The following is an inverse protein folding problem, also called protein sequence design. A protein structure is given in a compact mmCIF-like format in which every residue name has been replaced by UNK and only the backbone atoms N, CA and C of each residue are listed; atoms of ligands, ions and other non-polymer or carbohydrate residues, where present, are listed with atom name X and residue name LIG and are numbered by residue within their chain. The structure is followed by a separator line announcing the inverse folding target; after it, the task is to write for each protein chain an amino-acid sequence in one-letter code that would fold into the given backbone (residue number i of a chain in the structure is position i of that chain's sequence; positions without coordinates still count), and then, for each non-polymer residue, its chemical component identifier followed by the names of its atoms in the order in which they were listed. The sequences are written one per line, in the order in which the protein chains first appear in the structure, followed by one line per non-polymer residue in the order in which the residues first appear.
data_IF_241130805214
#
_entry.id   IF_241130805214
#
_cell.length_a   1.000
_cell.length_b   1.000
_cell.length_c   1.000
_cell.angle_alpha   90.00
_cell.angle_beta   90.00
_cell.angle_gamma   90.00
#
_symmetry.space_group_name_H-M   'P 1'
#
loop_
_entity.id
_entity.type
_entity.pdbx_description
1 polymer ?
#
# COMPACT_ATOMS: atom_id res chain seq x y z
N UNK A 1 12.59 22.62 -21.09
CA UNK A 1 13.32 22.10 -19.80
C UNK A 1 11.82 22.23 -18.50
N UNK A 2 11.49 20.49 -18.74
CA UNK A 2 10.83 20.11 -17.44
C UNK A 2 11.13 20.37 -15.84
N UNK A 3 10.12 21.14 -15.38
CA UNK A 3 10.14 21.71 -13.87
C UNK A 3 9.04 20.75 -13.09
N UNK A 4 9.32 21.10 -11.53
CA UNK A 4 8.44 19.69 -10.65
C UNK A 4 7.53 20.43 -10.80
N UNK A 5 7.86 21.92 -11.17
CA UNK A 5 5.49 22.58 -11.15
C UNK A 5 5.07 21.88 -12.33
N UNK A 6 5.92 21.69 -13.06
CA UNK A 6 4.90 20.92 -14.38
C UNK A 6 4.32 19.53 -13.98
N UNK A 7 5.20 18.86 -13.44
CA UNK A 7 5.09 18.04 -12.82
C UNK A 7 3.96 17.56 -11.58
N UNK A 8 3.98 18.92 -10.54
CA UNK A 8 3.02 18.55 -10.00
C UNK A 8 1.23 19.24 -10.46
N UNK A 9 1.42 20.09 -11.45
CA UNK A 9 0.44 20.39 -11.99
C UNK A 9 -0.38 18.92 -13.18
N UNK A 10 0.50 18.25 -13.69
CA UNK A 10 0.24 17.48 -14.35
C UNK A 10 -0.36 16.13 -13.37
N UNK A 11 0.04 15.67 -12.06
CA UNK A 11 -0.40 14.63 -11.19
C UNK A 11 -1.44 15.29 -10.60
N UNK A 12 -1.93 16.57 -10.45
CA UNK A 12 -3.15 17.26 -9.84
C UNK A 12 -3.95 17.13 -11.05
N UNK A 13 -4.11 17.25 -12.51
CA UNK A 13 -5.38 17.25 -13.39
C UNK A 13 -5.58 15.31 -13.92
N UNK A 14 -4.70 14.70 -13.54
CA UNK A 14 -4.45 12.91 -13.74
C UNK A 14 -5.38 12.96 -12.74
N UNK A 15 -5.30 13.04 -11.56
CA UNK A 15 -6.09 12.44 -10.30
C UNK A 15 -7.26 13.14 -9.67
N UNK A 16 -7.62 14.19 -10.45
CA UNK A 16 -8.98 14.87 -10.52
C UNK A 16 -9.67 14.36 -11.65
N UNK A 17 -9.43 14.23 -12.65
CA UNK A 17 -10.10 13.87 -13.81
C UNK A 17 -10.57 14.91 -14.68
N UNK A 18 -10.50 16.07 -13.61
CA UNK A 18 -11.38 17.51 -14.54
C UNK A 18 -10.64 19.11 -14.63
N UNK A 19 -9.74 19.18 -15.60
CA UNK A 19 -8.98 20.84 -15.17
C UNK A 19 -9.48 21.75 -14.35
N UNK A 20 -10.56 21.76 -13.95
CA UNK A 20 -11.42 23.06 -13.33
C UNK A 20 -11.15 22.53 -12.01
N UNK A 21 -11.48 21.02 -11.49
CA UNK A 21 -11.22 20.36 -10.33
C UNK A 21 -9.67 20.64 -9.91
N UNK A 22 -8.92 20.98 -10.31
CA UNK A 22 -7.16 20.89 -10.15
C UNK A 22 -7.05 22.31 -10.13
N UNK A 23 -7.43 22.92 -11.09
CA UNK A 23 -7.61 24.69 -10.98
C UNK A 23 -7.92 25.10 -9.38
N UNK A 24 -8.71 24.37 -8.72
CA UNK A 24 -9.57 25.23 -7.56
C UNK A 24 -8.32 24.50 -6.41
N UNK A 25 -7.43 23.51 -6.84
CA UNK A 25 -7.17 22.85 -5.90
C UNK A 25 -5.54 23.38 -5.50
N UNK A 26 -5.20 23.96 -6.42
CA UNK A 26 -3.81 24.52 -7.04
C UNK A 26 -3.71 26.11 -6.79
N UNK A 27 -4.74 26.64 -6.55
CA UNK A 27 -5.73 28.03 -6.23
C UNK A 27 -5.07 28.62 -7.73
N UNK A 28 -5.25 28.15 -8.80
CA UNK A 28 -4.94 28.13 -10.39
C UNK A 28 -5.84 28.74 -11.12
N UNK A 29 -6.14 29.19 -12.34
CA UNK A 29 -6.96 29.28 -13.61
C UNK A 29 -6.72 28.25 -14.58
N UNK A 30 -7.87 27.56 -14.82
CA UNK A 30 -7.76 26.41 -15.64
C UNK A 30 -6.83 26.57 -16.81
N UNK A 31 -7.14 27.87 -17.37
CA UNK A 31 -5.85 28.40 -18.48
C UNK A 31 -4.60 28.54 -18.15
N UNK A 32 -4.04 28.99 -16.97
CA UNK A 32 -2.66 28.75 -16.96
C UNK A 32 -2.45 26.96 -16.64
N UNK A 33 -2.98 25.74 -15.79
CA UNK A 33 -2.65 24.65 -15.63
C UNK A 33 -2.76 24.01 -17.11
N UNK A 34 -3.30 24.41 -18.09
CA UNK A 34 -3.32 24.71 -19.59
C UNK A 34 -2.19 24.49 -20.40
N UNK A 35 -1.78 25.85 -20.37
CA UNK A 35 -0.63 26.48 -20.59
C UNK A 35 0.68 25.36 -19.73
N UNK A 36 0.93 24.88 -18.52
CA UNK A 36 1.91 24.33 -18.36
C UNK A 36 1.50 22.43 -18.78
N UNK A 37 0.70 22.36 -18.91
CA UNK A 37 0.17 20.60 -19.22
C UNK A 37 0.84 20.63 -20.79
N UNK A 38 0.46 21.74 -21.79
CA UNK A 38 1.28 22.11 -22.89
C UNK A 38 2.92 22.59 -23.11
N UNK A 39 2.91 22.81 -22.18
CA UNK A 39 4.66 23.00 -21.93
C UNK A 39 5.01 21.74 -21.62
N UNK A 40 4.77 21.01 -20.85
CA UNK A 40 5.17 19.43 -20.49
C UNK A 40 5.20 18.87 -21.83
N UNK A 41 3.85 18.50 -22.36
CA UNK A 41 3.76 17.63 -23.63
C UNK A 41 4.46 17.92 -24.65
N UNK A 42 4.98 19.69 -24.82
CA UNK A 42 5.88 19.48 -25.75
C UNK A 42 7.34 19.32 -25.52
N UNK A 43 7.86 19.95 -23.73
CA UNK A 43 9.15 19.14 -23.76
C UNK A 43 8.82 17.64 -23.57
N UNK A 44 8.13 16.43 -23.86
CA UNK A 44 7.89 15.22 -23.65
C UNK A 44 7.84 15.14 -24.76
N UNK A 45 7.52 15.73 -26.01
CA UNK A 45 7.17 15.60 -27.51
C UNK A 45 6.52 14.76 -27.83
N UNK A 46 5.02 14.12 -26.88
CA UNK A 46 3.80 13.70 -27.21
C UNK A 46 2.84 14.09 -25.83
N UNK A 47 1.59 13.80 -26.03
CA UNK A 47 0.32 14.25 -25.61
C UNK A 47 0.48 13.45 -24.33
N UNK A 48 -0.09 13.52 -23.29
CA UNK A 48 0.04 13.01 -21.94
C UNK A 48 -1.66 12.74 -21.70
N UNK A 49 -2.49 13.24 -22.42
CA UNK A 49 -4.26 12.88 -22.24
C UNK A 49 -4.31 13.00 -23.83
N UNK A 50 -5.95 11.76 -23.76
CA UNK A 50 -6.19 11.49 -25.22
C UNK A 50 -7.39 12.65 -25.53
N UNK A 51 -7.53 12.94 -24.86
CA UNK A 51 -8.73 14.30 -24.72
C UNK A 51 -8.47 15.74 -24.45
N UNK A 52 -9.02 16.65 -24.94
CA UNK A 52 -9.06 18.02 -24.82
C UNK A 52 -9.38 18.05 -23.19
N UNK A 53 -10.74 16.90 -22.51
CA UNK A 53 -10.66 17.37 -21.31
C UNK A 53 -9.98 16.63 -20.19
N UNK A 54 -8.78 16.24 -20.46
CA UNK A 54 -7.87 15.43 -19.53
C UNK A 54 -8.30 14.66 -18.68
N UNK A 55 -9.49 13.92 -19.46
CA UNK A 55 -9.97 12.81 -18.59
C UNK A 55 -9.94 11.27 -18.40
N UNK A 56 -8.82 11.40 -19.32
CA UNK A 56 -7.90 9.83 -19.62
C UNK A 56 -6.45 9.97 -20.55
N UNK A 57 -5.83 8.98 -19.76
CA UNK A 57 -4.67 9.79 -19.76
C UNK A 57 -4.24 8.30 -21.21
N UNK A 58 -2.92 8.94 -21.79
CA UNK A 58 -2.27 8.25 -22.96
C UNK A 58 -1.61 6.98 -22.33
N UNK A 59 -0.86 5.76 -23.01
CA UNK A 59 0.12 5.04 -22.52
C UNK A 59 1.08 5.93 -21.81
N UNK A 60 1.69 6.68 -22.63
CA UNK A 60 3.19 7.92 -22.28
C UNK A 60 2.56 8.33 -20.67
N UNK A 61 1.21 9.04 -20.94
CA UNK A 61 0.50 10.05 -19.82
C UNK A 61 0.48 8.69 -18.52
N UNK A 62 0.38 7.58 -18.50
CA UNK A 62 -0.14 7.01 -17.60
C UNK A 62 1.46 6.58 -17.23
N UNK A 63 2.66 6.26 -18.01
CA UNK A 63 3.68 6.06 -17.30
C UNK A 63 4.50 7.12 -16.79
N UNK A 64 4.10 8.31 -17.33
CA UNK A 64 4.65 9.74 -17.01
C UNK A 64 3.88 9.84 -15.52
N UNK A 65 2.81 9.35 -15.06
CA UNK A 65 2.12 9.37 -14.02
C UNK A 65 2.78 9.19 -13.02
N UNK A 66 3.08 7.81 -12.73
CA UNK A 66 3.91 7.04 -11.93
C UNK A 66 5.28 7.78 -11.73
N UNK A 67 6.07 8.09 -12.67
CA UNK A 67 7.63 9.13 -12.98
C UNK A 67 7.24 10.29 -12.02
N UNK A 68 6.26 10.54 -12.17
CA UNK A 68 6.34 12.69 -11.64
C UNK A 68 5.68 12.15 -10.33
N UNK A 69 4.53 11.42 -9.87
CA UNK A 69 4.79 10.81 -8.20
C UNK A 69 5.96 10.48 -7.40
N UNK A 70 6.78 9.53 -8.46
CA UNK A 70 8.11 9.59 -7.81
C UNK A 70 9.45 10.76 -7.48
N UNK A 71 9.49 11.00 -8.21
CA UNK A 71 9.94 12.75 -8.31
C UNK A 71 9.44 14.13 -7.19
N UNK A 72 8.03 14.15 -7.39
CA UNK A 72 7.39 14.46 -6.37
C UNK A 72 7.61 14.13 -4.87
N UNK A 73 7.35 12.91 -4.58
CA UNK A 73 7.83 12.44 -3.17
C UNK A 73 9.33 12.49 -3.18
N UNK A 74 10.59 12.00 -3.73
CA UNK A 74 11.48 12.08 -3.24
C UNK A 74 12.26 13.68 -3.28
N UNK A 75 11.83 14.97 -4.11
CA UNK A 75 11.88 16.02 -3.88
C UNK A 75 10.97 16.54 -2.58
N UNK A 76 9.79 16.17 -2.36
CA UNK A 76 9.11 16.98 -0.54
C UNK A 76 9.94 15.97 0.29
N UNK A 77 10.44 14.77 0.29
CA UNK A 77 11.37 13.81 1.19
C UNK A 77 12.57 15.05 1.84
N UNK A 78 13.71 15.17 0.36
CA UNK A 78 14.75 16.25 0.42
C UNK A 78 14.69 17.04 1.21
N UNK A 79 13.09 17.89 0.86
CA UNK A 79 13.03 19.30 1.41
C UNK A 79 12.44 19.07 2.96
N UNK A 80 12.07 18.05 3.41
CA UNK A 80 11.28 17.51 4.99
C UNK A 80 12.61 17.17 5.18
N UNK A 81 13.44 16.51 4.68
CA UNK A 81 14.90 16.26 5.11
C UNK A 81 15.50 17.96 5.80
N UNK A 82 16.04 18.51 4.60
CA UNK A 82 16.55 20.05 4.72
C UNK A 82 16.18 20.32 6.00
N UNK A 83 14.50 21.04 6.00
CA UNK A 83 14.30 21.73 7.71
C UNK A 83 14.16 21.25 8.46
N UNK A 84 14.32 19.84 8.79
CA UNK A 84 14.62 18.57 9.66
C UNK A 84 15.67 19.50 10.24
N UNK A 85 17.07 19.31 10.00
CA UNK A 85 18.59 19.29 10.11
C UNK A 85 18.11 20.84 10.35
N UNK A 86 17.75 21.94 9.43
CA UNK A 86 18.06 23.33 9.99
C UNK A 86 17.30 23.60 11.25
N UNK A 87 16.34 22.85 11.76
CA UNK A 87 15.45 22.67 12.45
C UNK A 87 16.58 22.34 13.91
N UNK A 88 17.36 21.26 13.77
CA UNK A 88 17.78 20.55 14.87
C UNK A 88 16.96 19.32 15.33
N UNK A 89 15.92 19.08 14.98
CA UNK A 89 15.42 18.17 15.22
C UNK A 89 15.54 16.85 15.01
N UNK A 90 15.78 15.97 16.25
CA UNK A 90 15.99 14.52 15.86
C UNK A 90 14.90 13.73 14.26
N UNK A 91 15.55 12.98 13.50
CA UNK A 91 14.98 12.59 12.06
C UNK A 91 13.61 11.85 12.30
N UNK A 92 12.60 11.80 11.26
CA UNK A 92 11.70 11.22 11.14
C UNK A 92 11.80 9.70 10.64
N UNK A 93 10.97 8.51 11.12
CA UNK A 93 10.94 7.12 10.37
C UNK A 93 9.67 6.93 10.02
N UNK A 94 9.37 6.96 8.97
CA UNK A 94 8.44 6.51 8.29
C UNK A 94 8.16 4.84 7.85
N UNK A 95 7.07 3.91 8.91
CA UNK A 95 7.07 2.70 8.84
C UNK A 95 5.79 2.21 8.66
N UNK A 96 5.49 1.33 7.50
CA UNK A 96 4.24 1.17 6.93
C UNK A 96 4.56 -1.00 7.29
N UNK A 97 3.72 -1.47 8.16
CA UNK A 97 3.23 -2.86 8.47
C UNK A 97 1.99 -3.30 7.83
N UNK A 98 1.86 -4.88 8.05
CA UNK A 98 0.73 -5.28 7.67
C UNK A 98 0.70 -4.61 9.12
N UNK A 99 -1.27 -5.37 9.43
CA UNK A 99 -1.90 -5.01 10.61
C UNK A 99 -1.52 -6.40 11.43
N UNK A 100 -1.23 -7.30 11.19
CA UNK A 100 -0.54 -8.31 12.15
C UNK A 100 0.70 -8.08 13.37
N UNK A 101 1.45 -7.69 11.85
CA UNK A 101 3.10 -6.99 12.17
C UNK A 101 3.02 -5.64 12.84
N UNK A 102 1.66 -4.78 12.53
CA UNK A 102 1.91 -3.18 13.22
C UNK A 102 1.23 -3.82 14.77
N UNK A 103 -0.01 -4.84 14.64
CA UNK A 103 -0.25 -4.82 16.34
C UNK A 103 0.51 -5.43 17.15
N UNK A 104 1.05 -6.64 16.25
CA UNK A 104 2.26 -7.68 17.34
C UNK A 104 3.64 -7.44 18.01
N UNK A 105 4.36 -7.15 16.22
CA UNK A 105 6.01 -6.94 16.53
C UNK A 105 6.30 -4.90 16.70
N UNK A 106 5.34 -4.35 16.00
CA UNK A 106 5.90 -3.08 15.91
C UNK A 106 5.47 -2.24 17.62
N UNK A 107 4.91 -2.59 18.45
CA UNK A 107 4.87 -2.01 19.58
C UNK A 107 5.83 -1.94 20.39
N UNK A 108 6.66 -3.38 20.38
CA UNK A 108 7.71 -3.95 21.34
C UNK A 108 8.83 -2.93 20.72
N UNK A 109 9.38 -2.93 19.28
CA UNK A 109 10.12 -2.60 18.55
C UNK A 109 10.21 -1.27 18.68
N UNK A 110 8.90 -0.59 18.30
CA UNK A 110 8.91 1.31 18.08
C UNK A 110 9.70 1.46 20.21
N UNK A 111 8.89 0.91 21.07
CA UNK A 111 9.46 1.40 22.40
C UNK A 111 10.37 1.60 22.22
N UNK A 112 11.07 -0.08 22.02
CA UNK A 112 12.55 -0.05 22.17
C UNK A 112 13.15 1.18 21.30
N UNK A 113 13.25 1.58 20.21
CA UNK A 113 13.73 2.35 19.28
C UNK A 113 13.64 3.64 20.50
N UNK A 114 12.22 3.81 20.62
CA UNK A 114 12.13 5.12 21.70
C UNK A 114 13.09 5.81 22.75
N UNK A 115 13.40 4.34 23.48
CA UNK A 115 13.85 4.20 24.67
C UNK A 115 15.60 4.59 24.26
N UNK A 116 15.85 3.99 23.55
CA UNK A 116 17.70 4.48 22.30
C UNK A 116 17.24 5.54 21.75
N UNK A 117 16.18 6.18 21.14
CA UNK A 117 16.51 7.40 20.60
C UNK A 117 15.41 8.30 20.86
N UNK A 118 15.41 8.80 21.40
CA UNK A 118 13.87 9.47 22.46
C UNK A 118 13.81 10.95 21.19
N UNK A 119 14.48 11.55 20.41
CA UNK A 119 14.36 12.39 19.59
C UNK A 119 13.88 11.71 18.30
N UNK A 120 13.79 10.66 17.61
CA UNK A 120 13.10 10.07 16.80
C UNK A 120 11.58 10.02 16.60
N UNK A 121 11.31 10.83 15.74
CA UNK A 121 9.56 10.88 15.97
C UNK A 121 9.78 9.53 14.85
N UNK A 122 8.48 8.27 15.09
CA UNK A 122 8.05 7.28 14.11
C UNK A 122 6.49 7.63 13.64
N UNK A 123 6.52 7.13 12.09
CA UNK A 123 4.81 7.37 11.73
C UNK A 123 5.00 5.92 10.94
N UNK A 124 4.17 5.29 12.14
CA UNK A 124 3.74 3.75 11.42
C UNK A 124 2.65 3.62 10.74
N UNK A 125 2.07 3.11 9.71
CA UNK A 125 0.76 2.62 8.97
C UNK A 125 1.08 1.35 8.94
N UNK A 126 -0.40 1.28 8.83
CA UNK A 126 -0.98 -0.37 8.72
C UNK A 126 -1.44 -0.28 7.38
N UNK A 127 -1.03 -1.18 6.59
CA UNK A 127 -1.49 -1.40 5.25
C UNK A 127 -1.22 -2.60 4.54
N UNK A 128 -2.04 -3.11 3.42
CA UNK A 128 -2.00 -4.63 3.07
C UNK A 128 -0.20 -4.82 2.28
N UNK A 129 0.21 -6.25 2.15
CA UNK A 129 1.14 -6.18 1.56
C UNK A 129 1.98 -5.89 0.31
N UNK A 130 0.90 -5.50 -0.03
CA UNK A 130 0.87 -5.08 -1.84
C UNK A 130 1.53 -3.71 -1.33
N UNK A 131 0.63 -3.24 -0.83
CA UNK A 131 1.05 -1.49 -0.51
C UNK A 131 1.82 -1.12 0.41
N UNK A 132 2.42 -2.25 1.17
CA UNK A 132 3.68 -1.95 1.98
C UNK A 132 5.29 -1.95 0.89
N UNK A 133 4.93 -2.86 -0.04
CA UNK A 133 6.13 -3.02 -0.85
C UNK A 133 6.16 -1.76 -1.44
N UNK A 134 5.05 -1.42 -2.19
CA UNK A 134 4.68 0.14 -3.12
C UNK A 134 5.85 1.15 -2.05
N UNK A 135 5.13 1.28 -1.00
CA UNK A 135 5.58 2.56 -0.19
C UNK A 135 6.44 2.51 -0.20
N UNK A 136 6.83 1.53 -0.17
CA UNK A 136 8.99 0.92 0.29
C UNK A 136 9.74 1.44 -1.05
N UNK A 137 9.24 1.22 -2.17
CA UNK A 137 9.45 1.43 -3.52
C UNK A 137 9.52 2.81 -4.00
N UNK A 138 8.52 3.16 -3.71
CA UNK A 138 7.98 4.66 -3.95
C UNK A 138 8.90 5.57 -3.08
N UNK A 139 9.69 4.88 -2.11
CA UNK A 139 9.96 6.48 -1.06
C UNK A 139 9.08 6.98 -0.32
N UNK A 140 7.99 6.51 -0.41
CA UNK A 140 6.98 7.09 0.95
C UNK A 140 7.25 6.42 1.80
N UNK A 141 7.32 5.72 2.21
CA UNK A 141 7.80 4.92 3.51
C UNK A 141 9.64 4.32 3.59
N UNK A 142 10.38 4.35 4.62
CA UNK A 142 11.57 4.11 5.15
C UNK A 142 11.63 2.90 5.03
N UNK A 143 10.93 2.11 5.55
CA UNK A 143 10.96 0.40 6.43
C UNK A 143 9.98 0.26 6.22
N UNK A 144 9.63 -0.81 5.66
CA UNK A 144 8.30 -2.02 5.39
C UNK A 144 8.33 -3.24 6.20
N UNK A 145 7.04 -3.58 6.95
CA UNK A 145 6.95 -5.46 7.36
C UNK A 145 5.90 -5.29 6.57
N UNK A 146 6.10 -6.57 5.91
CA UNK A 146 5.04 -7.72 5.16
C UNK A 146 5.28 -9.25 5.00
N UNK A 147 4.32 -9.33 4.10
CA UNK A 147 4.31 -11.18 3.90
C UNK A 147 4.93 -10.87 2.10
N UNK A 148 5.59 -11.35 2.08
CA UNK A 148 6.25 -11.13 0.81
C UNK A 148 6.82 -12.32 0.61
N UNK A 149 6.44 -12.74 -1.09
CA UNK A 149 6.94 -14.15 -1.55
C UNK A 149 7.75 -13.97 -2.61
N UNK A 150 8.42 -12.93 -3.14
CA UNK A 150 9.13 -12.21 -4.37
C UNK A 150 9.83 -10.91 -3.62
N UNK A 151 11.43 -11.00 -3.88
CA UNK A 151 11.82 -9.69 -3.79
C UNK A 151 11.46 -8.36 -4.98
N UNK A 152 10.34 -7.35 -4.60
CA UNK A 152 10.37 -6.56 -5.40
C UNK A 152 11.67 -6.02 -5.89
N UNK A 153 11.47 -5.66 -7.61
CA UNK A 153 12.75 -4.80 -7.73
C UNK A 153 12.78 -3.59 -7.10
N UNK A 154 13.93 -3.18 -6.86
CA UNK A 154 14.58 -1.86 -6.08
C UNK A 154 14.57 -1.63 -4.60
N UNK A 155 13.78 -3.15 -4.14
CA UNK A 155 13.54 -3.40 -2.49
C UNK A 155 14.23 -4.30 -2.27
N UNK A 156 15.16 -4.31 -1.26
CA UNK A 156 15.87 -4.78 -0.30
C UNK A 156 15.04 -5.51 0.87
N UNK A 157 15.25 -6.88 0.84
CA UNK A 157 13.89 -7.74 1.47
C UNK A 157 14.79 -9.08 2.20
N UNK A 158 14.84 -8.58 3.73
CA UNK A 158 14.96 -9.79 5.03
C UNK A 158 13.93 -10.43 5.66
N UNK A 159 14.43 -11.72 5.63
CA UNK A 159 13.28 -12.03 6.18
C UNK A 159 13.58 -12.02 7.90
N UNK A 160 12.60 -12.00 8.07
CA UNK A 160 12.39 -11.03 10.06
C UNK A 160 12.13 -12.54 10.88
N UNK A 161 11.25 -13.15 10.26
CA UNK A 161 10.39 -14.12 10.85
C UNK A 161 9.77 -14.92 10.03
N UNK A 162 9.17 -16.15 10.06
CA UNK A 162 8.11 -17.39 9.07
C UNK A 162 7.34 -18.20 10.41
N UNK A 163 5.89 -18.28 10.15
CA UNK A 163 5.27 -18.92 10.50
C UNK A 163 4.24 -19.65 9.88
N UNK A 164 3.79 -20.74 10.13
CA UNK A 164 2.80 -21.80 9.30
C UNK A 164 1.74 -21.08 9.04
N UNK A 165 0.64 -21.49 8.33
CA UNK A 165 -0.83 -20.91 8.22
C UNK A 165 -1.24 -21.97 8.89
N UNK A 166 -2.34 -21.62 9.77
CA UNK A 166 -3.61 -22.35 10.16
C UNK A 166 -4.68 -22.09 10.27
N UNK A 167 -5.60 -22.98 10.08
CA UNK A 167 -6.87 -22.73 10.38
C UNK A 167 -7.36 -22.51 11.44
N UNK A 168 -8.04 -21.27 11.42
CA UNK A 168 -8.58 -20.59 12.30
C UNK A 168 -10.67 -20.37 12.12
N UNK A 169 -11.24 -21.25 13.62
CA UNK A 169 -12.60 -21.82 13.25
C UNK A 169 -12.75 -21.30 15.11
N UNK A 170 -13.99 -20.95 15.52
CA UNK A 170 -14.86 -20.95 16.61
C UNK A 170 -14.59 -22.02 17.23
N UNK A 171 -14.49 -21.95 18.65
CA UNK A 171 -13.58 -23.03 19.50
C UNK A 171 -14.77 -24.38 19.83
N UNK A 172 -15.88 -23.98 19.66
CA UNK A 172 -16.96 -24.75 19.36
C UNK A 172 -17.59 -25.45 18.09
N UNK A 173 -16.81 -25.40 17.11
CA UNK A 173 -16.45 -25.54 15.69
C UNK A 173 -16.42 -27.17 15.52
N UNK A 174 -16.71 -28.03 14.83
CA UNK A 174 -16.71 -29.64 14.74
C UNK A 174 -15.03 -29.51 14.29
N UNK A 175 -14.11 -28.90 13.58
CA UNK A 175 -12.59 -29.22 13.10
C UNK A 175 -11.70 -28.40 13.91
N UNK A 176 -12.18 -27.63 15.26
CA UNK A 176 -11.75 -27.48 16.05
C UNK A 176 -11.17 -28.76 17.51
N UNK A 177 -12.42 -29.73 17.28
CA UNK A 177 -12.33 -30.87 18.22
C UNK A 177 -11.82 -32.25 17.60
N UNK A 178 -11.29 -32.06 16.41
CA UNK A 178 -10.30 -32.92 15.67
C UNK A 178 -8.74 -33.10 15.93
N UNK A 179 -8.59 -34.33 16.07
CA UNK A 179 -7.27 -34.59 16.96
C UNK A 179 -6.23 -35.18 16.03
N UNK A 180 -6.82 -35.27 14.09
CA UNK A 180 -5.47 -35.24 12.98
C UNK A 180 -5.49 -34.30 12.75
N UNK A 181 -4.32 -33.94 11.67
CA UNK A 181 -4.34 -33.26 11.13
C UNK A 181 -5.41 -32.52 10.18
N UNK A 182 -5.69 -31.69 10.00
CA UNK A 182 -6.94 -31.05 8.79
C UNK A 182 -6.30 -31.43 7.42
N UNK A 183 -7.21 -31.67 6.69
CA UNK A 183 -6.96 -31.73 5.03
C UNK A 183 -7.63 -30.62 4.60
N UNK A 184 -7.22 -30.65 3.32
CA UNK A 184 -8.24 -29.43 2.36
C UNK A 184 -9.67 -29.75 2.40
N UNK A 185 -9.89 -31.00 1.82
CA UNK A 185 -11.14 -32.10 2.24
C UNK A 185 -12.16 -31.88 3.31
N UNK A 186 -11.49 -31.19 4.60
CA UNK A 186 -12.07 -31.31 5.91
C UNK A 186 -12.96 -29.76 5.75
N UNK A 187 -12.50 -28.49 4.63
CA UNK A 187 -13.06 -27.69 4.67
C UNK A 187 -14.38 -27.44 4.10
N UNK A 188 -15.17 -27.42 4.06
CA UNK A 188 -16.63 -26.73 3.20
C UNK A 188 -16.57 -25.69 2.81
N UNK A 189 -16.56 -25.53 1.37
CA UNK A 189 -15.95 -24.23 0.39
C UNK A 189 -17.66 -23.08 1.25
N UNK A 190 -18.62 -23.61 1.76
CA UNK A 190 -19.67 -22.51 2.35
C UNK A 190 -19.67 -22.38 3.45
N UNK A 191 -18.81 -22.67 4.29
CA UNK A 191 -18.32 -22.06 5.97
C UNK A 191 -16.89 -21.16 5.35
N UNK A 192 -16.30 -21.33 4.12
CA UNK A 192 -15.04 -20.52 4.13
C UNK A 192 -14.87 -19.11 4.34
N UNK A 193 -14.88 -18.27 5.11
CA UNK A 193 -14.16 -16.86 5.04
C UNK A 193 -12.77 -16.85 3.91
N UNK A 194 -12.67 -16.56 2.66
CA UNK A 194 -11.78 -16.30 2.16
C UNK A 194 -10.96 -15.04 2.72
N UNK A 195 -9.50 -14.86 3.13
CA UNK A 195 -9.05 -13.73 3.37
C UNK A 195 -8.05 -12.95 2.22
N UNK A 196 -7.08 -11.95 2.11
CA UNK A 196 -6.24 -11.27 1.04
C UNK A 196 -4.76 -11.88 1.57
N UNK A 197 -4.59 -12.22 2.73
CA UNK A 197 -3.10 -12.87 3.02
C UNK A 197 -2.67 -14.11 2.10
N UNK A 198 -4.16 -14.74 1.63
CA UNK A 198 -3.79 -16.18 1.16
C UNK A 198 -3.59 -16.07 -0.22
N UNK A 199 -4.16 -14.72 -1.05
CA UNK A 199 -4.36 -14.41 -2.40
C UNK A 199 -2.43 -14.60 -2.51
N UNK A 200 -1.80 -15.29 -3.63
CA UNK A 200 -0.65 -15.26 -4.20
C UNK A 200 -0.10 -16.60 -3.40
N UNK A 201 -0.56 -17.57 -2.69
CA UNK A 201 0.18 -18.81 -1.97
C UNK A 201 0.65 -19.52 -2.55
N UNK A 202 -0.22 -19.60 -3.76
CA UNK A 202 -0.18 -20.97 -4.92
C UNK A 202 -0.45 -21.92 -4.57
N UNK A 203 -1.15 -22.42 -4.00
CA UNK A 203 -2.18 -23.76 -3.43
C UNK A 203 -3.26 -23.71 -3.70
N UNK A 204 -2.95 -24.82 -4.52
CA UNK A 204 -4.03 -25.13 -5.83
C UNK A 204 -5.46 -25.68 -5.04
N UNK A 205 -5.27 -26.16 -3.70
CA UNK A 205 -6.67 -26.39 -2.82
C UNK A 205 -7.59 -25.50 -1.95
N UNK A 206 -6.28 -24.13 -1.63
CA UNK A 206 -6.46 -23.24 -1.09
C UNK A 206 -7.03 -22.01 -2.42
N UNK A 207 -6.54 -21.99 -3.32
CA UNK A 207 -7.11 -21.22 -4.48
C UNK A 207 -8.81 -21.73 -4.90
N UNK A 208 -8.72 -23.32 -4.41
CA UNK A 208 -10.09 -23.71 -4.78
C UNK A 208 -11.42 -23.16 -4.10
N UNK A 209 -10.60 -22.85 -2.89
CA UNK A 209 -11.52 -22.62 -1.40
C UNK A 209 -11.96 -21.58 -1.63
N UNK A 210 -10.58 -20.43 -2.01
CA UNK A 210 -10.95 -19.03 -2.22
C UNK A 210 -11.98 -18.63 -3.31
N UNK A 211 -12.01 -19.08 -3.99
CA UNK A 211 -12.85 -19.13 -5.26
C UNK A 211 -14.38 -19.53 -5.40
N UNK A 212 -14.61 -20.13 -4.02
CA UNK A 212 -15.96 -20.86 -3.90
C UNK A 212 -16.52 -20.15 -2.61
N UNK A 213 -15.61 -19.59 -1.79
CA UNK A 213 -16.26 -18.69 -0.79
C UNK A 213 -17.27 -17.73 -0.77
N UNK A 214 -17.91 -17.71 -0.18
CA UNK A 214 -19.30 -16.88 -0.21
C UNK A 214 -18.89 -15.21 0.39
N UNK A 215 -17.33 -15.37 1.22
CA UNK A 215 -17.32 -13.64 1.83
C UNK A 215 -15.36 -13.95 1.45
N UNK A 216 -15.36 -12.95 1.35
CA UNK A 216 -14.05 -12.28 1.39
C UNK A 216 -13.84 -11.15 2.53
N UNK A 217 -12.99 -11.14 3.17
CA UNK A 217 -12.36 -10.49 4.30
C UNK A 217 -10.96 -9.59 3.93
N UNK A 218 -10.69 -9.03 3.65
CA UNK A 218 -9.01 -8.10 3.42
C UNK A 218 -8.60 -7.84 5.12
N UNK A 219 -9.22 -7.39 5.86
CA UNK A 219 -8.76 -7.17 7.30
C UNK A 219 -8.90 -8.23 8.02
N UNK A 220 -7.63 -8.43 9.27
CA UNK A 220 -7.54 -9.61 9.59
C UNK A 220 -8.45 -8.79 11.01
N UNK A 221 -8.51 -8.08 11.77
CA UNK A 221 -9.31 -8.05 12.70
C UNK A 221 -10.50 -8.03 12.35
N UNK A 222 -11.12 -8.18 11.33
CA UNK A 222 -12.57 -7.95 11.07
C UNK A 222 -13.11 -9.47 10.76
N UNK A 223 -11.76 -10.33 10.03
CA UNK A 223 -12.03 -11.59 9.76
C UNK A 223 -11.81 -12.67 10.49
N UNK A 224 -11.05 -12.03 12.47
CA UNK A 224 -11.24 -12.74 13.13
C UNK A 224 -12.82 -12.57 13.86
N UNK A 225 -13.23 -11.36 14.11
CA UNK A 225 -14.43 -11.12 14.25
C UNK A 225 -15.52 -11.71 13.91
N UNK A 226 -15.40 -11.86 12.28
CA UNK A 226 -16.72 -13.04 11.83
C UNK A 226 -16.27 -14.09 11.90
N UNK A 227 -15.22 -14.54 12.56
CA UNK A 227 -15.02 -16.18 12.93
C UNK A 227 -15.84 -16.24 14.19
N UNK A 228 -15.12 -15.10 15.31
CA UNK A 228 -15.71 -15.00 16.62
C UNK A 228 -17.57 -15.42 16.54
N UNK A 229 -18.09 -14.53 16.07
CA UNK A 229 -19.51 -14.32 15.54
C UNK A 229 -20.02 -15.59 15.02
N UNK A 230 -19.21 -16.97 14.53
CA UNK A 230 -19.63 -18.06 13.97
C UNK A 230 -20.07 -18.26 12.39
N UNK A 231 -19.40 -16.72 11.92
CA UNK A 231 -19.61 -16.61 10.02
C UNK A 231 -19.27 -17.79 9.73
N UNK A 232 -18.05 -18.30 9.95
CA UNK A 232 -17.11 -19.34 8.75
C UNK A 232 -15.69 -19.76 10.01
N UNK A 233 -15.02 -20.19 8.80
CA UNK A 233 -13.60 -20.32 8.96
C UNK A 233 -12.75 -20.07 7.97
N UNK A 234 -11.42 -19.70 8.47
CA UNK A 234 -10.67 -19.07 7.81
C UNK A 234 -8.92 -19.66 7.75
#
# INVERSE_FOLDING_TARGET
MIKLEHLRVFVAVAECGLLQEAASQLARTPAALSMTLKQLEADLGAPLFENERKSRLTPLGAHALQQAQLALRACDGAVTEMRRFAAGSAGEVKVAAVPSAATLLMPGALSRLQAQRPGVRVVLRDIDSQAVVEAVRSGWVDVGVATVSQAAEGVRAERVLQDPFVLVCPSQHPLARRKRALQWSDIAPESFIANGLCAGLQVPALDALIAQAPLMVLSTASLLSFVRAGAGVT
#
